data_IF_478866947751
#
_entry.id   IF_478866947751
#
_cell.length_a   1.000
_cell.length_b   1.000
_cell.length_c   1.000
_cell.angle_alpha   90.00
_cell.angle_beta   90.00
_cell.angle_gamma   90.00
#
_symmetry.space_group_name_H-M   'P 1'
#
loop_
_entity.id
_entity.type
_entity.pdbx_description
1 polymer ?
#
# COMPACT_ATOMS: atom_id res chain seq x y z
N UNK A 1 -20.98 -13.55 -31.68
CA UNK A 1 -20.97 -13.79 -30.54
C UNK A 1 -19.62 -13.06 -29.49
N UNK A 2 -19.69 -12.51 -28.42
CA UNK A 2 -19.24 -12.19 -27.86
C UNK A 2 -18.77 -12.83 -25.74
N UNK A 3 -17.70 -13.12 -25.82
CA UNK A 3 -16.93 -14.10 -24.73
C UNK A 3 -16.66 -13.28 -23.93
N UNK A 4 -16.77 -12.92 -22.85
CA UNK A 4 -16.17 -11.74 -21.65
C UNK A 4 -15.43 -13.19 -20.39
N UNK A 5 -14.30 -12.36 -20.49
CA UNK A 5 -13.13 -13.09 -19.15
C UNK A 5 -12.91 -12.23 -18.04
N UNK A 6 -13.37 -12.86 -16.96
CA UNK A 6 -12.62 -12.11 -15.52
C UNK A 6 -10.95 -12.60 -15.20
N UNK A 7 -10.52 -11.35 -15.31
CA UNK A 7 -9.06 -12.09 -15.03
C UNK A 7 -8.15 -11.30 -14.03
N UNK A 8 -7.57 -12.03 -13.36
CA UNK A 8 -6.64 -11.42 -12.16
C UNK A 8 -5.22 -11.58 -12.26
N UNK A 9 -4.33 -11.18 -12.64
CA UNK A 9 -2.95 -11.11 -12.84
C UNK A 9 -2.10 -10.87 -11.57
N UNK A 10 -1.94 -11.81 -10.78
CA UNK A 10 -1.04 -11.72 -9.31
C UNK A 10 0.47 -11.97 -10.35
N UNK A 11 1.15 -10.40 -10.23
CA UNK A 11 2.67 -10.61 -10.42
C UNK A 11 3.69 -10.29 -9.41
N UNK A 12 4.36 -11.87 -9.33
CA UNK A 12 5.32 -11.87 -8.65
C UNK A 12 6.98 -10.92 -8.85
N UNK A 13 6.90 -10.64 -7.50
CA UNK A 13 8.04 -9.75 -7.68
C UNK A 13 9.16 -10.07 -8.00
N UNK A 14 10.02 -8.64 -8.99
CA UNK A 14 11.31 -9.38 -10.02
C UNK A 14 12.44 -9.88 -8.59
N UNK A 15 12.80 -11.26 -8.68
CA UNK A 15 14.03 -11.62 -8.35
C UNK A 15 13.50 -11.95 -6.74
N UNK A 16 12.49 -12.36 -6.72
CA UNK A 16 12.00 -13.82 -5.86
C UNK A 16 11.91 -15.07 -6.22
N UNK A 17 12.32 -15.78 -5.04
CA UNK A 17 11.89 -17.50 -5.06
C UNK A 17 11.02 -17.59 -4.63
N UNK A 18 9.97 -18.21 -5.73
CA UNK A 18 8.70 -18.73 -5.58
C UNK A 18 8.18 -19.52 -4.23
N UNK A 19 9.49 -20.19 -3.76
CA UNK A 19 9.15 -20.91 -2.78
C UNK A 19 9.57 -20.20 -1.19
N UNK A 20 9.62 -18.99 -1.19
CA UNK A 20 10.13 -18.10 -0.18
C UNK A 20 8.33 -18.52 0.71
N UNK A 21 8.90 -18.47 2.28
CA UNK A 21 7.85 -18.90 3.09
C UNK A 21 7.11 -17.24 3.34
N UNK A 22 7.83 -16.36 2.73
CA UNK A 22 6.73 -15.04 3.14
C UNK A 22 6.53 -15.20 1.66
N UNK A 23 6.37 -15.65 0.42
CA UNK A 23 5.60 -15.69 -0.39
C UNK A 23 3.78 -16.26 -0.83
N UNK A 24 4.01 -17.17 -0.08
CA UNK A 24 2.79 -17.73 0.56
C UNK A 24 2.18 -17.41 1.58
N UNK A 25 2.03 -15.78 2.66
CA UNK A 25 1.64 -15.22 3.34
C UNK A 25 1.16 -13.91 3.18
N UNK A 26 1.26 -13.46 1.40
CA UNK A 26 0.80 -11.86 1.13
C UNK A 26 0.12 -11.58 0.22
N UNK A 27 -1.43 -11.37 0.97
CA UNK A 27 -2.80 -11.01 0.40
C UNK A 27 -3.66 -10.05 1.05
N UNK A 28 -4.16 -9.85 0.43
CA UNK A 28 -5.54 -8.66 1.11
C UNK A 28 -6.40 -9.39 1.44
N UNK A 29 -6.24 -9.20 3.01
CA UNK A 29 -7.41 -9.84 3.94
C UNK A 29 -8.59 -8.83 3.93
N UNK A 30 -9.83 -9.30 4.26
CA UNK A 30 -11.16 -8.72 3.67
C UNK A 30 -11.63 -9.51 5.12
N UNK A 31 -12.12 -8.37 5.70
CA UNK A 31 -13.67 -8.67 6.78
C UNK A 31 -14.95 -8.90 5.57
N UNK A 32 -15.16 -9.96 5.64
CA UNK A 32 -16.23 -10.64 4.72
C UNK A 32 -17.52 -10.51 5.56
N UNK A 33 -18.75 -9.59 5.55
CA UNK A 33 -19.43 -10.00 6.59
C UNK A 33 -20.47 -11.17 5.85
N UNK A 34 -19.92 -12.30 6.40
CA UNK A 34 -20.38 -13.89 5.87
C UNK A 34 -21.23 -13.76 7.16
N UNK A 35 -22.03 -14.73 7.75
CA UNK A 35 -22.97 -14.95 8.89
C UNK A 35 -22.46 -16.18 9.70
N UNK A 36 -21.17 -16.40 8.62
CA UNK A 36 -19.94 -17.41 9.93
C UNK A 36 -19.08 -17.05 11.02
N UNK A 37 -18.65 -17.93 11.82
CA UNK A 37 -17.63 -17.60 12.76
C UNK A 37 -16.05 -16.92 12.67
N UNK A 38 -15.49 -16.09 13.10
CA UNK A 38 -14.66 -15.73 13.75
C UNK A 38 -13.62 -16.30 12.56
N UNK A 39 -13.72 -17.66 12.95
CA UNK A 39 -12.64 -18.33 12.77
C UNK A 39 -12.69 -19.06 11.44
N UNK A 40 -13.68 -18.70 10.42
CA UNK A 40 -13.51 -19.06 8.92
C UNK A 40 -13.88 -17.64 7.69
N UNK A 41 -13.86 -16.75 9.04
CA UNK A 41 -13.96 -15.20 8.14
C UNK A 41 -12.71 -14.26 7.91
N UNK A 42 -11.50 -14.73 7.81
CA UNK A 42 -10.56 -14.08 7.46
C UNK A 42 -10.00 -14.80 5.65
N UNK A 43 -10.56 -14.78 4.79
CA UNK A 43 -10.19 -15.31 3.52
C UNK A 43 -9.67 -14.54 2.71
N UNK A 44 -8.19 -14.73 2.89
CA UNK A 44 -7.32 -14.04 1.81
C UNK A 44 -8.36 -13.86 0.57
N UNK A 45 -7.89 -12.40 0.23
CA UNK A 45 -8.84 -12.05 -0.65
C UNK A 45 -8.44 -12.68 -2.61
N UNK A 46 -7.20 -12.87 -2.47
CA UNK A 46 -6.60 -13.51 -3.47
C UNK A 46 -6.35 -14.86 -3.74
N UNK A 47 -6.74 -15.51 -2.38
CA UNK A 47 -7.05 -16.82 -2.24
C UNK A 47 -8.65 -16.75 -2.80
N UNK A 48 -9.48 -15.82 -1.93
CA UNK A 48 -10.63 -16.16 -2.17
C UNK A 48 -11.39 -15.99 -3.59
N UNK A 49 -10.34 -15.27 -4.67
CA UNK A 49 -10.60 -14.86 -6.00
C UNK A 49 -10.16 -16.05 -6.84
N UNK A 50 -8.90 -16.59 -5.93
CA UNK A 50 -8.91 -17.82 -6.71
C UNK A 50 -9.72 -18.91 -6.96
N UNK A 51 -10.60 -19.14 -5.52
CA UNK A 51 -11.41 -20.09 -5.29
C UNK A 51 -12.58 -20.13 -6.75
N UNK A 52 -12.65 -18.82 -6.76
CA UNK A 52 -13.94 -18.08 -7.56
C UNK A 52 -13.68 -18.93 -8.93
N UNK A 53 -14.24 -19.97 -9.50
CA UNK A 53 -14.51 -20.50 -10.84
C UNK A 53 -15.01 -19.67 -11.87
N UNK A 54 -15.29 -18.15 -11.54
CA UNK A 54 -15.45 -17.43 -12.99
C UNK A 54 -14.91 -16.48 -13.07
N UNK A 55 -13.87 -16.60 -11.89
CA UNK A 55 -11.97 -15.53 -11.91
C UNK A 55 -11.11 -16.63 -12.47
N UNK A 56 -10.59 -16.13 -14.28
CA UNK A 56 -9.47 -17.05 -14.63
C UNK A 56 -7.99 -16.23 -13.43
N UNK A 57 -7.38 -16.46 -12.91
CA UNK A 57 -6.32 -16.50 -12.01
C UNK A 57 -4.60 -17.08 -12.56
N UNK A 58 -3.99 -15.47 -13.13
CA UNK A 58 -2.72 -16.02 -13.63
C UNK A 58 -1.38 -15.65 -12.22
N UNK A 59 -0.65 -16.55 -12.30
CA UNK A 59 0.65 -15.64 -11.73
C UNK A 59 1.71 -15.44 -12.42
N UNK A 60 1.85 -15.50 -13.30
CA UNK A 60 2.84 -14.85 -14.31
C UNK A 60 2.07 -13.76 -15.50
N UNK A 61 3.25 -12.58 -15.93
CA UNK A 61 2.60 -12.72 -17.12
C UNK A 61 2.91 -13.76 -18.91
N UNK A 62 3.81 -14.78 -18.43
CA UNK A 62 4.02 -15.78 -19.26
C UNK A 62 2.65 -16.31 -19.40
N UNK A 63 2.20 -16.89 -18.86
CA UNK A 63 1.06 -17.72 -17.95
C UNK A 63 -0.24 -17.20 -18.89
N UNK A 64 -0.31 -15.90 -18.51
CA UNK A 64 -1.32 -14.61 -19.01
C UNK A 64 -1.14 -14.64 -20.74
N UNK A 65 0.06 -14.60 -21.53
CA UNK A 65 -0.05 -15.17 -22.60
C UNK A 65 -0.62 -16.12 -23.15
N UNK A 66 0.06 -17.08 -22.71
CA UNK A 66 -0.85 -18.37 -23.36
C UNK A 66 -1.59 -18.79 -23.23
N UNK A 67 -2.91 -17.99 -21.76
CA UNK A 67 -4.09 -17.92 -22.18
C UNK A 67 -4.78 -17.20 -23.35
N UNK A 68 -3.93 -15.81 -23.69
CA UNK A 68 -4.51 -15.38 -24.90
C UNK A 68 -4.33 -15.62 -25.92
N UNK A 69 -3.04 -16.46 -26.33
CA UNK A 69 -3.07 -17.32 -27.69
C UNK A 69 -3.65 -18.35 -27.66
N UNK A 70 -4.32 -18.83 -26.11
CA UNK A 70 -5.25 -19.94 -26.50
C UNK A 70 -6.54 -19.50 -26.80
N UNK A 71 -7.23 -18.84 -26.90
CA UNK A 71 -8.31 -17.89 -27.46
C UNK A 71 -8.67 -18.48 -28.76
N UNK A 72 -10.17 -18.48 -28.66
CA UNK A 72 -10.98 -18.61 -30.09
C UNK A 72 -10.91 -17.21 -30.74
N UNK A 73 -9.96 -16.91 -31.56
CA UNK A 73 -10.08 -15.67 -32.80
C UNK A 73 -11.15 -15.99 -33.50
N UNK A 74 -12.40 -16.76 -33.59
CA UNK A 74 -13.75 -16.90 -34.61
C UNK A 74 -14.72 -16.26 -33.63
N UNK A 75 -14.26 -15.37 -32.11
CA UNK A 75 -15.09 -14.83 -31.51
C UNK A 75 -14.41 -13.45 -30.77
N UNK A 76 -15.14 -12.72 -30.67
CA UNK A 76 -14.49 -11.47 -30.04
C UNK A 76 -14.83 -11.96 -28.33
N UNK A 77 -13.44 -11.65 -27.87
CA UNK A 77 -12.98 -12.02 -26.40
C UNK A 77 -13.03 -10.59 -26.17
N UNK A 78 -13.48 -9.93 -24.33
CA UNK A 78 -13.35 -9.14 -23.64
C UNK A 78 -12.93 -9.54 -22.80
N UNK A 79 -11.70 -9.07 -22.11
CA UNK A 79 -11.00 -9.19 -21.03
C UNK A 79 -10.92 -8.50 -20.49
N UNK A 80 -11.62 -8.54 -19.16
CA UNK A 80 -11.51 -7.63 -17.86
C UNK A 80 -10.29 -7.70 -16.94
N UNK A 81 -9.42 -7.27 -17.03
CA UNK A 81 -8.18 -7.46 -16.51
C UNK A 81 -7.94 -6.71 -15.24
N UNK A 82 -7.69 -7.69 -13.80
CA UNK A 82 -7.42 -6.38 -12.71
C UNK A 82 -5.90 -7.36 -12.76
N UNK A 83 -4.99 -6.13 -12.19
CA UNK A 83 -3.55 -6.29 -11.84
C UNK A 83 -3.11 -6.29 -10.63
N UNK A 84 -2.55 -6.96 -9.65
CA UNK A 84 -1.60 -7.02 -8.30
C UNK A 84 -0.96 -6.95 -8.44
N UNK A 85 0.11 -6.17 -7.76
CA UNK A 85 1.18 -6.93 -7.10
C UNK A 85 1.25 -7.65 -5.61
N UNK A 86 2.18 -9.06 -6.00
CA UNK A 86 1.85 -9.92 -4.13
C UNK A 86 3.15 -9.32 -3.65
N UNK A 87 3.95 -8.10 -4.12
CA UNK A 87 5.13 -7.66 -3.57
C UNK A 87 5.24 -5.73 -3.70
N UNK A 88 5.61 -5.40 -3.18
CA UNK A 88 6.12 -3.80 -3.40
C UNK A 88 6.94 -3.29 -4.50
N UNK A 89 7.21 -4.13 -5.20
CA UNK A 89 8.04 -3.57 -6.51
C UNK A 89 7.45 -4.51 -8.11
N UNK A 90 6.81 -4.13 -8.87
CA UNK A 90 7.16 -3.99 -9.89
C UNK A 90 8.36 -3.17 -10.71
N UNK A 91 8.70 -3.67 -11.14
CA UNK A 91 10.15 -3.42 -11.85
C UNK A 91 9.33 -2.24 -13.11
N UNK A 92 10.28 -0.72 -13.19
CA UNK A 92 9.60 -0.24 -14.32
C UNK A 92 9.10 -1.25 -15.92
N UNK A 93 10.20 -1.57 -16.02
CA UNK A 93 10.17 -2.69 -17.42
C UNK A 93 8.99 -3.67 -16.79
N UNK A 94 8.87 -3.83 -16.41
CA UNK A 94 7.36 -5.14 -16.18
C UNK A 94 6.44 -4.14 -16.32
N UNK A 95 6.50 -3.09 -16.14
CA UNK A 95 5.32 -2.27 -16.11
C UNK A 95 5.22 -2.10 -17.90
N UNK A 96 6.28 -1.74 -18.42
CA UNK A 96 5.97 -1.54 -20.24
C UNK A 96 6.04 -2.70 -20.80
N UNK A 97 5.98 -3.83 -20.04
CA UNK A 97 5.97 -5.09 -20.84
C UNK A 97 4.90 -5.57 -20.82
N UNK A 98 3.98 -4.86 -19.70
CA UNK A 98 2.22 -5.55 -19.52
C UNK A 98 1.96 -4.65 -20.97
N UNK A 99 2.06 -3.36 -20.57
CA UNK A 99 1.70 -2.29 -21.52
C UNK A 99 1.58 -2.79 -22.73
N UNK A 100 3.34 -3.13 -23.36
CA UNK A 100 3.43 -3.31 -24.35
C UNK A 100 2.46 -4.73 -24.84
N UNK A 101 2.21 -5.58 -24.08
CA UNK A 101 1.88 -6.31 -24.28
C UNK A 101 -0.12 -6.27 -24.39
N UNK A 102 -0.34 -5.55 -23.91
CA UNK A 102 -1.94 -4.96 -23.84
C UNK A 102 -2.37 -4.20 -25.02
N UNK A 103 -1.43 -3.24 -25.44
CA UNK A 103 -1.62 -2.84 -26.72
C UNK A 103 -1.09 -3.48 -27.83
N UNK A 104 -0.45 -4.34 -27.82
CA UNK A 104 -0.26 -5.03 -29.39
C UNK A 104 -1.56 -5.98 -29.36
N UNK A 105 -1.97 -6.71 -28.50
CA UNK A 105 -2.76 -7.57 -28.31
C UNK A 105 -4.56 -6.49 -28.54
N UNK A 106 -4.68 -5.41 -28.01
CA UNK A 106 -5.54 -4.76 -28.55
C UNK A 106 -5.70 -4.26 -30.06
N UNK A 107 -4.52 -4.32 -30.69
CA UNK A 107 -4.88 -3.90 -32.22
C UNK A 107 -5.33 -5.40 -32.58
N UNK A 108 -5.54 -6.56 -32.47
CA UNK A 108 -6.10 -7.57 -32.66
C UNK A 108 -8.06 -7.19 -32.64
N UNK A 109 -8.72 -7.41 -33.56
CA UNK A 109 -10.35 -7.50 -33.87
C UNK A 109 -10.99 -8.25 -32.98
N UNK A 110 -10.23 -9.30 -32.53
CA UNK A 110 -10.78 -9.94 -31.77
C UNK A 110 -10.29 -10.40 -30.62
N UNK A 111 -9.39 -9.38 -29.76
CA UNK A 111 -9.94 -9.04 -28.62
C UNK A 111 -9.20 -7.80 -28.01
N UNK A 112 -10.11 -7.69 -26.67
CA UNK A 112 -9.97 -5.99 -26.36
C UNK A 112 -9.99 -6.31 -24.73
N UNK A 113 -8.54 -5.63 -24.09
CA UNK A 113 -7.99 -5.98 -22.68
C UNK A 113 -8.52 -4.85 -22.38
N UNK A 114 -9.35 -5.09 -21.57
CA UNK A 114 -9.86 -3.44 -20.29
C UNK A 114 -9.30 -3.98 -19.28
N UNK A 115 -8.39 -2.92 -19.06
CA UNK A 115 -7.79 -2.87 -17.39
C UNK A 115 -8.69 -2.04 -16.53
N UNK A 116 -8.72 -2.48 -15.30
CA UNK A 116 -9.62 -2.01 -14.24
C UNK A 116 -8.64 -1.52 -13.11
N UNK A 117 -7.31 -1.93 -13.22
CA UNK A 117 -6.14 -1.50 -12.44
C UNK A 117 -5.20 -0.22 -13.67
N UNK A 118 -5.16 0.92 -12.82
CA UNK A 118 -4.56 2.15 -13.64
C UNK A 118 -2.66 1.95 -13.20
N UNK A 119 -2.41 1.31 -14.16
CA UNK A 119 -1.07 0.93 -14.51
C UNK A 119 -0.11 1.88 -14.20
N UNK A 120 -0.45 3.07 -14.92
CA UNK A 120 0.28 4.36 -15.16
C UNK A 120 0.88 4.90 -13.88
N UNK A 121 0.06 4.53 -12.46
CA UNK A 121 0.26 5.06 -11.54
C UNK A 121 1.01 4.09 -10.44
N UNK A 122 1.12 3.01 -11.15
CA UNK A 122 2.27 1.84 -10.01
C UNK A 122 3.22 2.66 -9.38
N UNK A 123 4.04 3.36 -10.18
CA UNK A 123 5.39 4.30 -9.51
C UNK A 123 5.01 4.69 -8.44
N UNK A 124 3.88 5.17 -8.22
CA UNK A 124 3.49 5.98 -7.33
C UNK A 124 3.43 4.95 -5.70
N UNK A 125 3.38 3.69 -5.87
CA UNK A 125 2.98 2.72 -4.98
C UNK A 125 4.30 2.06 -3.81
N UNK A 126 5.08 2.28 -5.24
CA UNK A 126 6.42 2.09 -4.94
C UNK A 126 7.52 2.80 -4.69
N UNK A 127 7.64 4.31 -4.78
CA UNK A 127 8.04 5.23 -5.11
C UNK A 127 7.95 6.41 -3.94
N UNK A 128 8.39 6.55 -2.65
CA UNK A 128 7.89 7.55 -1.79
C UNK A 128 8.05 9.05 -2.89
N UNK A 129 9.04 8.82 -3.23
CA UNK A 129 9.08 10.42 -4.33
C UNK A 129 8.18 10.65 -4.99
N UNK A 130 8.04 9.19 -6.19
CA UNK A 130 7.07 9.74 -6.82
C UNK A 130 5.67 9.78 -6.06
N UNK A 131 4.97 9.24 -5.06
CA UNK A 131 3.94 9.52 -4.27
C UNK A 131 3.96 10.91 -3.95
N UNK A 132 4.89 11.64 -3.30
CA UNK A 132 5.07 13.07 -3.20
C UNK A 132 4.61 14.23 -4.06
N UNK A 133 5.55 13.67 -5.33
CA UNK A 133 5.05 14.17 -6.53
C UNK A 133 3.85 14.32 -6.91
N UNK A 134 2.95 13.37 -6.77
CA UNK A 134 1.70 13.22 -7.14
C UNK A 134 0.84 13.77 -6.13
N UNK A 135 1.37 14.29 -4.75
CA UNK A 135 0.51 15.03 -3.96
C UNK A 135 0.74 16.12 -3.77
N UNK A 136 2.09 16.88 -4.77
CA UNK A 136 2.08 18.30 -5.43
C UNK A 136 1.08 18.12 -6.58
N UNK A 137 1.11 17.08 -7.70
CA UNK A 137 0.50 17.15 -8.91
C UNK A 137 -1.38 17.56 -7.98
N UNK A 138 -2.18 16.85 -7.11
CA UNK A 138 -3.44 16.90 -6.33
C UNK A 138 -3.45 18.23 -5.31
N UNK A 139 -2.40 19.61 -5.48
CA UNK A 139 -1.92 20.63 -4.54
C UNK A 139 -2.81 20.07 -3.46
N UNK A 140 -1.51 19.10 -2.90
CA UNK A 140 -1.99 18.60 -1.38
C UNK A 140 -0.62 18.53 -0.85
N UNK A 141 0.35 19.57 -1.38
CA UNK A 141 1.77 19.71 -0.51
C UNK A 141 1.69 19.80 0.74
N UNK A 142 0.78 20.14 1.42
CA UNK A 142 0.14 20.54 3.20
C UNK A 142 0.17 19.18 3.58
N UNK A 143 -0.09 18.26 2.77
CA UNK A 143 -0.28 16.96 3.94
C UNK A 143 0.67 16.01 4.14
N UNK A 144 2.17 16.68 3.53
CA UNK A 144 3.31 16.23 3.38
C UNK A 144 4.20 16.35 3.82
N UNK A 145 5.25 16.35 4.54
CA UNK A 145 6.19 17.25 4.90
C UNK A 145 7.45 17.15 4.11
N UNK A 146 7.71 18.53 4.61
CA UNK A 146 9.01 19.00 3.48
C UNK A 146 9.95 18.29 3.07
N UNK A 147 10.49 18.04 1.90
CA UNK A 147 11.96 17.25 1.62
C UNK A 147 12.30 17.65 -0.02
N UNK A 148 13.25 16.86 0.15
CA UNK A 148 14.19 17.40 -1.05
C UNK A 148 14.94 15.78 -1.36
N UNK A 149 15.58 15.21 -2.83
CA UNK A 149 16.37 14.90 -2.97
C UNK A 149 17.90 14.82 -2.13
N UNK A 150 18.56 13.81 -2.05
CA UNK A 150 19.70 14.11 -1.46
C UNK A 150 21.17 15.12 -1.56
N UNK A 151 20.36 14.98 -3.33
CA UNK A 151 21.55 15.77 -4.24
C UNK A 151 21.61 17.20 -4.02
N UNK A 152 20.30 17.91 -3.02
CA UNK A 152 20.12 19.06 -3.10
C UNK A 152 20.92 19.84 -2.19
N UNK A 153 21.77 20.59 -1.92
CA UNK A 153 22.94 20.93 -0.81
C UNK A 153 21.96 21.80 -0.70
N UNK A 154 21.19 22.77 -1.19
CA UNK A 154 20.05 24.27 -0.72
C UNK A 154 19.65 23.67 1.06
N UNK A 155 18.70 22.43 0.41
CA UNK A 155 17.88 22.22 0.99
C UNK A 155 18.49 21.20 2.02
N UNK A 156 19.87 20.67 2.43
CA UNK A 156 20.26 19.48 3.16
C UNK A 156 21.06 20.98 4.03
N UNK A 157 21.50 22.13 3.70
CA UNK A 157 21.46 23.05 4.44
C UNK A 157 20.77 23.96 5.27
N UNK A 158 19.48 24.20 4.61
CA UNK A 158 18.26 24.98 5.28
C UNK A 158 17.78 23.75 6.47
N UNK A 159 17.13 22.19 6.27
CA UNK A 159 16.66 21.45 6.80
C UNK A 159 17.05 21.50 8.50
N UNK A 160 15.77 21.34 9.20
CA UNK A 160 16.38 21.30 10.58
C UNK A 160 16.33 19.61 11.00
N UNK A 161 17.15 20.29 12.05
CA UNK A 161 17.56 18.46 12.87
C UNK A 161 16.28 18.25 14.02
N UNK A 162 16.01 17.13 14.59
CA UNK A 162 16.00 16.01 13.92
C UNK A 162 15.66 16.14 12.19
N UNK A 163 16.09 15.45 11.20
CA UNK A 163 15.24 15.13 9.75
C UNK A 163 15.70 13.73 9.30
N UNK A 164 14.63 12.69 8.51
CA UNK A 164 14.80 11.60 8.04
C UNK A 164 15.85 11.28 6.38
N UNK A 165 16.36 10.37 6.61
CA UNK A 165 17.35 10.37 5.31
C UNK A 165 16.78 9.05 4.89
N UNK A 166 15.77 8.99 3.43
CA UNK A 166 15.15 7.55 3.29
C UNK A 166 15.30 7.48 1.63
N UNK A 167 15.64 6.04 1.56
CA UNK A 167 15.38 5.22 0.02
C UNK A 167 14.23 5.85 -0.31
N UNK A 168 13.53 6.19 -1.43
CA UNK A 168 12.67 6.28 -2.10
C UNK A 168 12.10 5.20 -2.30
N UNK A 169 12.97 4.10 -2.70
CA UNK A 169 12.15 2.37 -2.78
C UNK A 169 13.13 1.54 -2.09
N UNK A 170 11.71 1.92 -1.02
CA UNK A 170 12.23 0.65 0.66
C UNK A 170 10.79 0.49 1.35
N UNK A 171 10.51 -1.31 2.19
CA UNK A 171 9.48 -1.10 2.49
C UNK A 171 10.50 -1.83 4.04
N UNK A 172 9.45 -1.34 5.56
CA UNK A 172 9.55 -1.59 6.66
C UNK A 172 10.55 -0.88 7.18
N UNK A 173 10.90 0.43 6.89
CA UNK A 173 12.19 1.23 7.73
C UNK A 173 13.09 1.10 7.45
N UNK A 174 13.37 -0.14 6.40
CA UNK A 174 14.56 -0.49 6.42
C UNK A 174 15.56 0.35 5.66
N UNK A 175 15.56 1.19 5.00
CA UNK A 175 16.36 2.14 4.78
C UNK A 175 15.58 3.90 4.94
N UNK A 176 15.49 3.57 6.60
CA UNK A 176 14.88 4.95 6.63
C UNK A 176 16.14 5.58 7.83
N UNK A 177 16.55 6.15 8.09
CA UNK A 177 17.28 6.93 9.01
C UNK A 177 16.86 8.47 10.14
N UNK A 178 17.05 8.55 11.08
CA UNK A 178 16.69 9.76 12.04
C UNK A 178 18.24 10.01 12.25
N UNK A 179 18.09 11.27 11.52
CA UNK A 179 19.48 12.20 11.20
C UNK A 179 19.49 13.13 12.63
N UNK A 180 19.72 13.00 13.94
CA UNK A 180 19.84 14.09 15.08
C UNK A 180 20.63 14.98 14.90
N UNK A 181 22.19 14.52 14.07
CA UNK A 181 23.19 15.68 13.72
C UNK A 181 23.28 15.82 12.49
N UNK A 182 23.92 17.06 11.68
CA UNK A 182 24.14 17.20 10.34
C UNK A 182 25.44 16.65 10.22
N UNK A 183 26.42 15.98 11.07
CA UNK A 183 27.60 15.25 10.27
C UNK A 183 27.22 14.35 10.71
N UNK A 184 26.32 13.51 10.94
CA UNK A 184 25.85 12.22 10.76
C UNK A 184 25.79 11.67 9.14
N UNK A 185 24.89 12.80 8.60
CA UNK A 185 24.78 12.33 7.06
C UNK A 185 25.95 12.59 6.30
N UNK A 186 27.21 12.94 6.90
CA UNK A 186 28.51 12.49 5.81
C UNK A 186 28.76 11.58 6.06
N UNK A 187 29.15 10.76 6.94
CA UNK A 187 29.14 9.37 7.40
C UNK A 187 28.26 8.43 6.97
N UNK A 188 27.05 8.59 6.67
CA UNK A 188 25.75 7.86 5.78
C UNK A 188 26.34 7.95 4.59
N UNK A 189 26.25 9.07 3.73
CA UNK A 189 26.87 9.08 2.67
C UNK A 189 27.78 8.48 2.32
N UNK A 190 28.78 8.75 2.87
CA UNK A 190 30.01 7.87 2.40
C UNK A 190 29.87 6.48 2.66
N UNK A 191 28.76 5.93 3.28
CA UNK A 191 28.57 4.60 3.09
C UNK A 191 27.41 3.97 1.76
N UNK A 192 26.66 5.20 2.05
CA UNK A 192 25.90 5.20 0.48
C UNK A 192 26.93 4.96 -0.77
N UNK A 193 28.07 5.63 -0.90
CA UNK A 193 28.70 5.98 -1.90
C UNK A 193 29.57 4.54 -2.21
N UNK A 194 30.34 4.22 -1.14
CA UNK A 194 30.79 2.46 -1.50
C UNK A 194 29.94 1.83 -1.33
N UNK A 195 28.17 1.80 -1.13
CA UNK A 195 27.25 0.82 -1.81
C UNK A 195 26.66 0.59 -3.24
N UNK A 196 26.84 1.59 -3.54
CA UNK A 196 26.38 2.43 -5.49
C UNK A 196 27.74 2.32 -5.93
N UNK A 197 29.09 2.00 -5.67
CA UNK A 197 30.31 1.02 -6.15
C UNK A 197 30.16 -0.01 -6.40
N UNK A 198 29.74 -0.87 -5.15
CA UNK A 198 29.56 -1.61 -5.96
C UNK A 198 27.54 -2.68 -6.17
N UNK A 199 27.20 -1.05 -7.06
CA UNK A 199 25.53 -1.46 -7.92
C UNK A 199 24.33 -1.89 -6.74
N UNK A 200 24.87 -2.14 -5.26
CA UNK A 200 24.09 -2.38 -4.41
C UNK A 200 23.04 -1.95 -4.10
N UNK A 201 22.70 -0.20 -4.29
CA UNK A 201 21.85 0.79 -4.25
C UNK A 201 22.44 2.08 -5.22
N UNK A 202 20.95 2.76 -5.64
CA UNK A 202 21.60 3.64 -6.55
C UNK A 202 21.01 5.32 -5.19
N UNK A 203 22.05 5.74 -5.55
CA UNK A 203 22.37 7.16 -4.80
C UNK A 203 21.31 8.02 -5.28
N UNK A 204 20.32 8.15 -6.19
CA UNK A 204 19.73 8.88 -6.87
C UNK A 204 18.20 8.56 -6.29
N UNK A 205 18.20 7.56 -5.46
CA UNK A 205 16.61 7.28 -4.77
C UNK A 205 16.99 7.51 -3.19
N UNK A 206 17.99 7.88 -3.26
CA UNK A 206 17.72 8.97 -1.73
C UNK A 206 17.50 10.34 -1.70
N UNK A 207 16.28 10.40 -0.63
CA UNK A 207 15.96 12.12 -0.44
C UNK A 207 15.89 12.31 1.44
N UNK A 208 15.96 13.37 1.65
CA UNK A 208 15.67 13.82 2.73
C UNK A 208 14.43 14.37 3.59
N UNK A 209 14.06 14.37 4.35
CA UNK A 209 12.85 14.33 4.70
C UNK A 209 12.76 15.31 6.15
N UNK A 210 11.82 16.64 6.37
CA UNK A 210 11.65 17.15 7.53
C UNK A 210 11.11 15.80 8.25
N UNK A 211 11.73 15.30 9.36
CA UNK A 211 11.09 14.74 11.02
C UNK A 211 9.92 15.06 11.66
N UNK A 212 8.41 14.57 11.48
CA UNK A 212 7.87 15.20 12.21
C UNK A 212 7.48 14.53 13.57
N UNK A 213 7.61 14.75 14.92
CA UNK A 213 7.09 14.35 15.81
C UNK A 213 5.90 14.08 16.23
N UNK A 214 5.79 12.99 16.02
CA UNK A 214 4.34 12.49 16.20
C UNK A 214 4.37 11.41 17.85
N UNK A 215 5.06 11.93 18.53
CA UNK A 215 5.44 11.21 20.15
C UNK A 215 4.22 12.21 20.86
N UNK A 216 3.34 11.46 21.38
CA UNK A 216 2.31 11.83 22.34
C UNK A 216 2.61 12.50 23.63
N UNK A 217 1.41 13.13 24.67
CA UNK A 217 1.89 13.53 25.40
C UNK A 217 2.40 12.26 26.63
N UNK A 218 1.34 11.63 26.12
CA UNK A 218 2.16 10.01 26.72
C UNK A 218 3.27 9.32 26.82
N UNK A 219 3.79 9.72 25.78
CA UNK A 219 5.67 9.52 25.36
C UNK A 219 5.50 8.22 24.50
N UNK A 220 4.41 8.01 23.85
CA UNK A 220 4.72 7.18 22.78
C UNK A 220 4.68 7.36 21.45
N UNK A 221 4.57 6.99 20.54
CA UNK A 221 4.65 7.50 18.57
C UNK A 221 3.60 6.76 18.15
N UNK A 222 2.72 7.10 17.19
CA UNK A 222 1.81 6.29 16.55
C UNK A 222 1.53 6.84 14.83
N UNK A 223 1.71 5.52 13.99
CA UNK A 223 1.38 5.81 12.78
C UNK A 223 0.03 5.21 12.50
N UNK A 224 -0.04 5.30 11.22
CA UNK A 224 -2.07 4.88 11.01
C UNK A 224 -1.34 3.98 9.44
N UNK A 225 -2.19 3.11 9.15
CA UNK A 225 -2.38 2.92 7.95
C UNK A 225 -4.15 2.76 7.93
N UNK A 226 -4.76 3.11 7.10
CA UNK A 226 -5.86 3.37 6.24
C UNK A 226 -6.03 2.28 4.77
N UNK A 227 -6.73 1.34 4.93
CA UNK A 227 -7.21 0.74 3.39
C UNK A 227 -9.01 0.90 2.85
N UNK A 228 -8.86 1.42 1.41
CA UNK A 228 -9.66 1.44 0.58
C UNK A 228 -9.80 0.33 -0.50
N UNK A 229 -10.64 -0.04 -0.65
CA UNK A 229 -11.66 -0.36 -1.61
C UNK A 229 -12.71 0.42 -2.63
N UNK A 230 -12.52 0.11 -3.80
CA UNK A 230 -12.37 1.29 -5.07
C UNK A 230 -13.18 2.88 -4.50
N UNK A 231 -11.69 3.21 -3.97
CA UNK A 231 -12.16 4.44 -3.10
C UNK A 231 -12.65 4.55 -1.81
N UNK A 232 -13.30 3.70 -1.36
CA UNK A 232 -14.01 3.86 -0.09
C UNK A 232 -13.62 3.18 1.12
N UNK A 233 -12.76 4.00 2.11
CA UNK A 233 -12.19 3.92 3.20
C UNK A 233 -12.79 2.53 3.69
N UNK A 234 -12.38 1.46 4.50
CA UNK A 234 -12.92 0.62 5.14
C UNK A 234 -12.95 0.03 6.21
N UNK A 235 -11.41 0.39 6.56
CA UNK A 235 -10.12 0.19 7.50
C UNK A 235 -9.36 1.04 7.69
N UNK A 236 -8.81 1.28 9.31
CA UNK A 236 -7.51 1.71 9.67
C UNK A 236 -7.32 1.17 10.96
N UNK A 237 -6.16 0.79 10.97
CA UNK A 237 -5.38 0.37 12.12
C UNK A 237 -3.98 1.16 12.64
N UNK A 238 -4.10 1.25 13.65
CA UNK A 238 -2.18 1.87 14.40
C UNK A 238 -1.31 1.11 14.59
N UNK A 239 -0.16 2.04 14.36
CA UNK A 239 1.14 1.66 14.65
C UNK A 239 1.60 1.96 16.16
N UNK A 240 2.39 1.81 17.31
CA UNK A 240 2.45 2.24 18.22
C UNK A 240 3.49 1.61 18.94
N UNK A 241 4.68 2.50 18.93
CA UNK A 241 6.07 2.32 19.90
C UNK A 241 6.29 3.65 20.52
N UNK A 242 6.65 2.94 21.78
CA UNK A 242 7.38 3.90 22.69
C UNK A 242 8.74 4.48 22.48
N UNK A 243 9.76 3.50 21.91
CA UNK A 243 10.87 3.99 21.51
C UNK A 243 11.17 3.91 20.07
N UNK A 244 10.67 3.95 19.50
CA UNK A 244 10.92 4.33 17.86
C UNK A 244 10.14 5.24 17.14
N UNK A 245 10.77 6.65 16.90
CA UNK A 245 9.44 7.20 16.35
C UNK A 245 9.02 7.25 14.74
N UNK A 246 9.81 5.95 14.01
CA UNK A 246 9.73 5.46 13.13
C UNK A 246 8.95 3.31 13.38
N UNK A 247 7.47 4.04 13.24
CA UNK A 247 6.79 2.62 13.95
C UNK A 247 6.22 2.31 12.75
N UNK A 248 6.76 1.20 12.18
CA UNK A 248 6.69 0.18 11.61
C UNK A 248 5.49 -1.17 11.96
N UNK A 249 5.66 -1.54 13.42
CA UNK A 249 5.18 -2.81 14.01
C UNK A 249 5.42 -2.02 15.38
N UNK A 250 4.28 -2.37 15.76
CA UNK A 250 3.49 -1.85 17.51
C UNK A 250 4.23 -2.74 18.45
N UNK A 251 4.95 -1.95 19.25
CA UNK A 251 5.40 -2.94 20.55
C UNK A 251 4.75 -3.66 21.16
N UNK A 252 4.31 -5.27 20.73
CA UNK A 252 3.08 -5.89 21.36
C UNK A 252 3.39 -6.22 22.80
N UNK A 253 4.14 -6.32 23.42
CA UNK A 253 4.65 -6.77 24.87
C UNK A 253 4.27 -5.29 25.36
N UNK A 254 4.06 -4.34 25.55
CA UNK A 254 4.23 -2.91 25.83
C UNK A 254 2.67 -1.94 25.67
N UNK A 255 2.03 -2.64 24.74
CA UNK A 255 0.60 -2.02 24.01
C UNK A 255 -0.42 -2.60 25.15
N UNK A 256 -1.10 -1.76 25.75
CA UNK A 256 -2.29 -1.94 26.53
C UNK A 256 -3.37 -2.37 25.87
N UNK A 257 -4.73 -2.70 25.94
CA UNK A 257 -5.73 -2.58 25.38
C UNK A 257 -6.20 -1.56 25.00
N UNK A 258 -6.05 -0.76 26.12
CA UNK A 258 -6.54 0.82 26.64
C UNK A 258 -6.08 1.83 25.20
N UNK A 259 -4.52 1.66 25.00
CA UNK A 259 -3.67 2.04 24.59
C UNK A 259 -4.27 1.93 22.82
N UNK A 260 -4.00 0.40 22.71
CA UNK A 260 -4.76 0.20 21.19
C UNK A 260 -6.02 0.73 20.91
N UNK A 261 -7.08 0.50 21.60
CA UNK A 261 -8.40 1.26 21.24
C UNK A 261 -8.16 3.03 21.37
N UNK A 262 -7.70 3.54 22.03
CA UNK A 262 -7.93 5.01 22.19
C UNK A 262 -6.61 5.40 20.87
N UNK A 263 -6.00 4.77 20.70
CA UNK A 263 -4.95 4.67 19.17
C UNK A 263 -5.93 4.79 17.88
N UNK A 264 -6.82 3.40 18.05
CA UNK A 264 -7.68 3.50 16.58
C UNK A 264 -8.69 4.12 16.71
N UNK A 265 -9.11 5.03 17.46
CA UNK A 265 -10.24 6.40 17.89
C UNK A 265 -9.46 7.42 17.52
N UNK A 266 -8.51 7.77 18.00
CA UNK A 266 -7.69 9.10 16.97
C UNK A 266 -7.35 9.03 15.80
N UNK A 267 -7.09 7.89 15.63
CA UNK A 267 -7.06 7.03 13.66
C UNK A 267 -8.23 7.31 12.95
N UNK A 268 -9.53 6.97 13.90
CA UNK A 268 -10.49 7.40 12.63
C UNK A 268 -11.20 8.75 13.14
N UNK A 269 -10.91 9.41 14.10
CA UNK A 269 -11.11 10.86 14.46
C UNK A 269 -10.35 11.77 13.01
N UNK A 270 -9.09 11.80 12.91
CA UNK A 270 -8.41 12.24 11.91
C UNK A 270 -8.74 11.79 11.10
N UNK A 271 -9.53 10.46 9.64
CA UNK A 271 -9.82 10.35 8.89
C UNK A 271 -11.16 11.08 8.86
N UNK A 272 -11.76 10.76 9.56
CA UNK A 272 -13.06 12.13 9.76
C UNK A 272 -13.05 13.51 9.45
N UNK A 273 -12.18 13.87 9.80
CA UNK A 273 -11.81 15.45 9.69
C UNK A 273 -11.26 15.35 8.61
N UNK A 274 -10.57 14.79 7.79
CA UNK A 274 -9.70 15.03 7.02
C UNK A 274 -10.26 14.06 5.69
N UNK A 275 -11.73 13.40 5.82
CA UNK A 275 -12.27 12.52 4.99
C UNK A 275 -12.54 13.21 3.29
N UNK A 276 -12.51 14.41 2.90
CA UNK A 276 -12.61 14.74 1.74
C UNK A 276 -10.99 14.75 1.03
N UNK A 277 -9.26 14.81 1.70
CA UNK A 277 -8.49 14.62 1.51
C UNK A 277 -7.73 13.06 1.13
N UNK A 278 -8.58 12.49 1.74
CA UNK A 278 -8.35 10.86 1.83
C UNK A 278 -9.12 10.17 0.35
N UNK A 279 -10.34 10.78 0.58
CA UNK A 279 -11.52 10.63 -0.64
C UNK A 279 -10.46 10.89 -1.75
N UNK A 280 -10.32 12.13 -2.30
CA UNK A 280 -9.17 12.48 -3.26
C UNK A 280 -8.58 11.87 -3.78
N UNK A 281 -7.63 11.50 -2.72
CA UNK A 281 -6.02 10.75 -3.18
C UNK A 281 -6.55 9.32 -3.34
N UNK A 282 -7.42 8.76 -3.05
CA UNK A 282 -8.07 7.36 -3.26
C UNK A 282 -8.35 7.11 -4.60
N UNK A 283 -9.43 8.19 -5.04
CA UNK A 283 -10.06 8.30 -6.93
C UNK A 283 -9.16 8.76 -7.06
N UNK A 284 -7.59 9.44 -6.99
CA UNK A 284 -6.63 9.77 -7.74
C UNK A 284 -6.22 8.86 -8.26
N UNK A 285 -5.92 7.79 -7.17
CA UNK A 285 -4.74 6.61 -7.10
C UNK A 285 -5.26 5.91 -8.62
N UNK A 286 -6.87 5.71 -8.37
CA UNK A 286 -7.32 5.18 -9.52
C UNK A 286 -7.00 3.67 -9.60
N UNK A 287 -6.87 2.80 -8.13
CA UNK A 287 -6.80 1.44 -8.22
C UNK A 287 -7.90 0.66 -7.39
N UNK A 288 -8.30 -0.44 -7.45
CA UNK A 288 -9.59 -0.96 -6.78
C UNK A 288 -8.65 -1.34 -4.93
N UNK A 289 -7.85 -1.26 -5.14
CA UNK A 289 -7.39 -1.68 -3.68
C UNK A 289 -5.65 -0.96 -3.44
N UNK A 290 -5.79 -0.09 -2.48
CA UNK A 290 -5.18 0.82 -2.17
C UNK A 290 -5.25 0.68 -0.50
N UNK A 291 -3.29 1.60 -0.18
CA UNK A 291 -3.12 1.87 1.36
C UNK A 291 -2.93 3.26 1.03
N UNK A 292 -3.19 3.52 2.64
CA UNK A 292 -2.20 5.19 2.74
C UNK A 292 -1.55 4.94 4.00
N UNK A 293 -0.30 5.38 4.13
CA UNK A 293 0.03 5.21 5.40
C UNK A 293 0.36 6.72 6.22
N UNK A 294 -0.64 7.16 6.94
CA UNK A 294 -0.21 8.41 7.72
C UNK A 294 0.52 8.67 8.87
N UNK A 295 0.27 9.84 9.18
CA UNK A 295 1.30 10.01 10.95
C UNK A 295 -0.15 11.46 11.27
N UNK A 296 0.24 11.77 12.19
CA UNK A 296 -0.37 12.93 13.19
C UNK A 296 -0.08 13.26 14.24
N UNK A 297 -0.13 14.87 14.41
CA UNK A 297 0.28 15.68 15.50
C UNK A 297 -0.82 15.94 16.49
N UNK A 298 -0.65 16.17 17.74
CA UNK A 298 -1.79 16.70 18.42
C UNK A 298 -2.14 17.57 17.71
N UNK A 299 -3.38 17.84 17.88
CA UNK A 299 -4.15 19.12 17.21
C UNK A 299 -4.25 19.01 15.63
N UNK A 300 -5.06 17.87 14.95
CA UNK A 300 -5.54 17.56 13.53
C UNK A 300 -4.41 17.80 12.32
N UNK A 301 -3.17 17.69 12.67
CA UNK A 301 -1.57 18.26 11.39
C UNK A 301 -1.80 16.69 11.04
N UNK A 302 -2.55 16.38 9.90
CA UNK A 302 -2.59 15.00 8.60
C UNK A 302 -1.01 15.50 7.93
N UNK A 303 -0.60 14.17 8.49
CA UNK A 303 0.65 14.07 6.79
C UNK A 303 0.93 12.58 6.86
N UNK A 304 0.34 12.14 5.38
CA UNK A 304 0.52 11.23 4.50
C UNK A 304 1.91 10.72 4.07
N UNK A 305 2.48 9.77 4.41
CA UNK A 305 3.81 9.46 3.94
C UNK A 305 4.27 8.32 3.08
N UNK A 306 3.15 7.61 2.07
CA UNK A 306 3.30 6.62 1.62
C UNK A 306 1.76 6.24 1.06
N UNK A 307 1.94 5.75 -0.17
CA UNK A 307 0.33 4.91 -0.95
C UNK A 307 1.23 3.33 -0.76
N UNK A 308 0.24 1.94 -0.45
CA UNK A 308 0.93 1.07 -1.15
C UNK A 308 -0.52 0.77 -1.82
N UNK A 309 -0.15 -0.25 -2.54
CA UNK A 309 -0.89 -1.58 -3.38
C UNK A 309 -0.86 -2.91 -2.65
N UNK A 310 -0.37 -2.67 -1.77
CA UNK A 310 0.16 -4.10 -0.53
C UNK A 310 -0.84 -3.35 0.51
N UNK A 311 -1.82 -4.74 0.48
CA UNK A 311 -2.27 -4.81 2.01
C UNK A 311 -1.84 -5.97 2.46
N UNK A 312 -0.61 -5.63 3.47
CA UNK A 312 0.31 -6.04 3.82
C UNK A 312 0.17 -7.17 5.01
N UNK A 313 0.83 -7.92 5.93
CA UNK A 313 0.93 -8.75 6.84
C UNK A 313 0.20 -7.97 8.16
N UNK A 314 0.20 -6.65 7.96
CA UNK A 314 -0.37 -5.54 8.93
C UNK A 314 -1.89 -6.45 9.59
N UNK A 315 -2.67 -6.52 8.54
CA UNK A 315 -4.07 -7.05 8.96
C UNK A 315 -4.43 -8.70 9.74
N UNK A 316 -3.14 -9.56 9.25
CA UNK A 316 -2.65 -10.16 10.48
C UNK A 316 -2.37 -10.01 11.55
N UNK A 317 -1.69 -9.12 11.41
CA UNK A 317 -1.56 -8.45 13.15
C UNK A 317 -2.40 -7.84 13.70
N UNK A 318 -3.79 -6.95 13.24
CA UNK A 318 -4.47 -6.69 13.70
C UNK A 318 -5.62 -7.45 13.98
N UNK A 319 -5.60 -8.38 13.62
CA UNK A 319 -5.97 -9.58 13.78
C UNK A 319 -5.84 -10.28 15.16
N UNK A 320 -4.40 -11.05 15.13
CA UNK A 320 -3.42 -11.07 16.65
C UNK A 320 -3.46 -9.83 17.70
N UNK A 321 -3.97 -8.86 17.29
CA UNK A 321 -3.88 -7.92 18.57
C UNK A 321 -5.72 -8.29 18.89
N UNK A 322 -6.59 -8.09 17.64
CA UNK A 322 -7.76 -8.50 18.27
C UNK A 322 -7.89 -9.63 19.34
N UNK A 323 -7.35 -10.55 18.76
CA UNK A 323 -7.41 -12.34 19.45
C UNK A 323 -6.38 -11.49 21.16
N UNK A 324 -5.18 -11.08 20.99
CA UNK A 324 -4.32 -10.82 21.97
C UNK A 324 -4.82 -10.23 22.93
N UNK A 325 -6.01 -9.06 22.91
CA UNK A 325 -6.32 -7.95 23.19
C UNK A 325 -8.11 -8.68 24.24
N UNK A 326 -8.89 -9.61 23.35
CA UNK A 326 -9.93 -10.64 23.42
C UNK A 326 -10.75 -9.35 23.36
N UNK A 327 -10.64 -8.61 21.98
CA UNK A 327 -11.79 -7.73 21.79
C UNK A 327 -13.09 -8.37 21.14
N UNK A 328 -13.81 -7.87 21.62
CA UNK A 328 -15.21 -8.56 21.13
C UNK A 328 -15.37 -8.29 19.41
N UNK A 329 -16.25 -9.39 19.14
CA UNK A 329 -16.62 -9.25 17.62
C UNK A 329 -17.61 -8.01 16.83
N UNK A 330 -17.41 -7.63 17.77
CA UNK A 330 -18.06 -5.86 17.03
C UNK A 330 -17.54 -5.11 17.02
N UNK A 331 -16.01 -5.20 17.11
CA UNK A 331 -15.00 -3.94 17.08
C UNK A 331 -14.67 -4.02 15.86
N UNK A 332 -15.37 -4.52 14.56
CA UNK A 332 -15.58 -4.24 13.02
C UNK A 332 -16.56 -3.31 12.98
N UNK A 333 -17.29 -4.04 13.26
CA UNK A 333 -18.95 -2.98 12.85
C UNK A 333 -18.82 -2.10 13.45
N UNK A 334 -18.27 -1.55 14.46
CA UNK A 334 -18.17 -0.36 15.64
C UNK A 334 -17.31 0.30 14.87
N UNK A 335 -16.01 -0.32 14.60
CA UNK A 335 -14.89 0.75 13.32
C UNK A 335 -15.79 1.01 11.84
N UNK A 336 -16.51 0.09 11.43
CA UNK A 336 -17.08 0.93 10.16
C UNK A 336 -18.20 1.41 10.02
N UNK A 337 -18.76 1.49 11.00
CA UNK A 337 -19.98 2.38 11.54
C UNK A 337 -19.32 3.76 12.05
N UNK A 338 -18.19 3.87 12.44
CA UNK A 338 -17.63 5.09 13.24
C UNK A 338 -16.81 5.85 11.40
N UNK A 339 -16.23 4.82 10.53
CA UNK A 339 -15.86 5.36 9.57
C UNK A 339 -17.02 5.93 8.32
N UNK A 340 -18.34 5.60 8.77
CA UNK A 340 -19.83 5.66 7.95
C UNK A 340 -19.48 5.07 6.41
N UNK A 341 -19.08 3.33 6.94
CA UNK A 341 -18.81 2.82 5.38
C UNK A 341 -19.53 1.37 5.73
N UNK A 342 -20.62 0.73 4.74
CA UNK A 342 -20.98 -0.15 5.06
C UNK A 342 -19.75 -1.60 4.42
N UNK A 343 -20.25 -2.38 5.01
CA UNK A 343 -19.24 -3.82 5.17
C UNK A 343 -19.14 -4.00 3.31
N UNK A 344 -18.09 -4.68 2.99
CA UNK A 344 -17.68 -5.12 1.84
C UNK A 344 -18.30 -6.21 1.48
N UNK A 345 -18.89 -6.30 0.40
CA UNK A 345 -19.92 -7.76 -0.21
C UNK A 345 -19.01 -8.10 -1.19
N UNK A 346 -19.35 -9.62 -1.48
CA UNK A 346 -19.17 -10.27 -2.53
C UNK A 346 -19.41 -9.64 -4.34
N UNK A 347 -20.53 -9.12 -4.40
CA UNK A 347 -21.28 -8.15 -5.40
C UNK A 347 -20.18 -6.97 -5.55
N UNK A 348 -19.73 -6.28 -4.40
CA UNK A 348 -18.39 -5.48 -4.52
C UNK A 348 -16.96 -5.50 -5.42
N UNK A 349 -16.61 -6.84 -4.21
CA UNK A 349 -15.51 -7.40 -5.24
C UNK A 349 -15.25 -7.82 -6.94
N UNK A 350 -16.86 -8.13 -6.89
CA UNK A 350 -17.06 -8.61 -8.40
C UNK A 350 -16.98 -7.52 -9.41
N UNK A 351 -17.57 -5.87 -8.81
CA UNK A 351 -17.13 -5.03 -9.42
C UNK A 351 -16.17 -4.64 -10.12
N UNK A 352 -14.80 -4.92 -9.45
CA UNK A 352 -13.72 -4.55 -10.07
C UNK A 352 -13.59 -5.00 -11.18
N UNK A 353 -14.13 -6.22 -12.06
CA UNK A 353 -14.18 -6.62 -13.40
C UNK A 353 -15.58 -6.59 -14.13
N UNK A 354 -16.58 -5.34 -13.92
CA UNK A 354 -17.44 -4.58 -14.52
C UNK A 354 -17.26 -3.31 -15.03
#
# INVERSE_FOLDING_TARGET
>A
MEVKHKVLLGLPPHNFDENHPLYLNFGIFFHLDTKSSIDEEYTHINDWLRTQNSILNFESLVEFKKFIESLNHNKKNIINLAIFSKREFMSKKQIQDIKQFIEENNQNKHIEIILKTDIDKFEIFYSKLEFYNFMKELNLENYISDYSLLSDKNFLNSIQTPFLLRSAISSGGKDTFLINEKNEITKLIRNLNIKSLFKLKNKNDWFVQQFIDTKSKLGYYRSYRILAFNSIPYFIYPNVSYSNPITHVSEKDKLSKDLFLDSVNVGIGIFNLHKTIFKKIFESLGNPFAALDFVCIENDNLYISEAELKYGPSEKYVINQIEYFNLDKDYFENMRKQLNVEPLTFEDLYSIFE
#
